data_IF_032931985735
#
_entry.id   IF_032931985735
#
_cell.length_a   1.000
_cell.length_b   1.000
_cell.length_c   1.000
_cell.angle_alpha   90.00
_cell.angle_beta   90.00
_cell.angle_gamma   90.00
#
_symmetry.space_group_name_H-M   'P 1'
#
loop_
_entity.id
_entity.type
_entity.pdbx_description
1 polymer ?
#
# COMPACT_ATOMS: atom_id res chain seq x y z
N UNK A 1 -9.68 8.18 -30.56
CA UNK A 1 -9.24 8.64 -29.16
C UNK A 1 -7.50 8.42 -28.80
N UNK A 2 -6.79 9.47 -28.24
CA UNK A 2 -5.41 9.32 -28.63
C UNK A 2 -4.95 8.85 -26.74
N UNK A 3 -4.13 7.56 -26.87
CA UNK A 3 -3.90 7.13 -25.03
C UNK A 3 -3.00 8.32 -24.58
N UNK A 4 -3.03 8.44 -23.48
CA UNK A 4 -2.04 9.52 -23.05
C UNK A 4 -1.32 8.63 -21.37
N UNK A 5 -0.29 8.58 -21.82
CA UNK A 5 0.93 7.95 -20.94
C UNK A 5 1.37 8.21 -19.87
N UNK A 6 0.95 9.66 -19.77
CA UNK A 6 1.44 11.13 -18.64
C UNK A 6 0.78 10.92 -17.32
N UNK A 7 1.94 10.57 -16.70
CA UNK A 7 0.78 10.74 -15.00
C UNK A 7 0.01 11.72 -14.64
N UNK A 8 -1.20 11.79 -14.45
CA UNK A 8 -2.19 12.69 -13.82
C UNK A 8 -1.38 13.39 -12.78
N UNK A 9 -1.57 14.86 -12.90
CA UNK A 9 -0.69 16.10 -11.97
C UNK A 9 -1.61 15.80 -10.69
N UNK A 10 -2.79 15.33 -10.58
CA UNK A 10 -2.66 14.87 -8.82
C UNK A 10 -2.58 13.68 -7.67
N UNK A 11 -1.88 12.69 -8.99
CA UNK A 11 -1.07 12.03 -8.47
C UNK A 11 0.44 12.49 -8.05
N UNK A 12 0.87 13.81 -8.37
CA UNK A 12 2.51 14.25 -7.59
C UNK A 12 2.54 13.87 -6.10
N UNK A 13 1.28 14.44 -5.47
CA UNK A 13 1.58 14.57 -3.94
C UNK A 13 1.94 13.15 -3.73
N UNK A 14 1.06 12.00 -3.87
CA UNK A 14 1.30 10.92 -3.48
C UNK A 14 2.65 9.77 -3.90
N UNK A 15 2.60 10.34 -5.37
CA UNK A 15 4.66 10.06 -5.80
C UNK A 15 5.68 10.63 -4.80
N UNK A 16 5.51 12.15 -4.49
CA UNK A 16 6.24 13.07 -3.56
C UNK A 16 6.39 11.93 -2.13
N UNK A 17 4.94 11.98 -1.58
CA UNK A 17 5.15 10.94 -0.10
C UNK A 17 5.90 9.71 -0.24
N UNK A 18 5.86 8.78 -1.33
CA UNK A 18 6.42 7.41 -1.28
C UNK A 18 7.94 7.82 -1.30
N UNK A 19 8.18 8.36 -2.64
CA UNK A 19 9.80 8.93 -2.53
C UNK A 19 10.05 9.43 -1.25
N UNK A 20 9.37 10.69 -0.20
CA UNK A 20 10.20 10.72 0.84
C UNK A 20 10.06 9.38 1.53
N UNK A 21 9.16 8.43 1.96
CA UNK A 21 9.29 7.40 2.46
C UNK A 21 10.77 6.19 2.49
N UNK A 22 10.45 6.26 1.05
CA UNK A 22 11.81 5.53 0.29
C UNK A 22 13.37 6.23 0.61
N UNK A 23 13.22 7.71 0.67
CA UNK A 23 14.55 8.02 1.15
C UNK A 23 14.85 8.33 2.44
N UNK A 24 13.86 8.49 3.11
CA UNK A 24 14.04 8.55 4.65
C UNK A 24 13.74 7.21 5.46
N UNK A 25 12.89 6.21 4.94
CA UNK A 25 12.79 5.25 5.99
C UNK A 25 13.83 4.07 5.53
N UNK A 26 12.94 3.81 4.51
CA UNK A 26 13.94 2.46 3.34
C UNK A 26 15.57 2.38 3.10
N UNK A 27 15.54 3.22 2.82
CA UNK A 27 17.44 3.55 2.36
C UNK A 27 18.02 3.83 3.48
N UNK A 28 18.04 4.17 4.73
CA UNK A 28 18.79 4.26 6.26
C UNK A 28 18.66 2.87 6.33
N UNK A 29 17.68 2.20 6.38
CA UNK A 29 17.78 0.65 7.17
C UNK A 29 17.94 -0.43 6.48
N UNK A 30 18.10 -0.19 4.73
CA UNK A 30 17.93 -1.04 3.71
C UNK A 30 19.89 -2.37 4.58
N UNK A 31 20.44 -1.45 4.40
CA UNK A 31 22.02 -2.23 4.83
C UNK A 31 21.57 -2.60 6.17
N UNK A 32 21.16 -2.33 7.10
CA UNK A 32 20.99 -2.81 8.58
C UNK A 32 20.07 -4.61 8.21
N UNK A 33 19.07 -4.45 7.53
CA UNK A 33 18.23 -5.53 7.40
C UNK A 33 18.89 -6.75 6.00
N UNK A 34 19.54 -6.18 5.65
CA UNK A 34 20.25 -6.67 4.46
C UNK A 34 21.52 -7.78 4.73
N UNK A 35 22.01 -7.03 6.31
CA UNK A 35 23.00 -7.93 7.08
C UNK A 35 22.78 -8.91 8.19
N UNK A 36 21.15 -8.36 8.75
CA UNK A 36 20.26 -9.32 9.61
C UNK A 36 19.21 -9.86 8.56
N UNK A 37 19.56 -11.08 7.63
CA UNK A 37 18.72 -11.71 7.26
C UNK A 37 17.57 -12.70 8.34
N UNK A 38 16.50 -12.27 7.86
CA UNK A 38 15.37 -12.99 8.95
C UNK A 38 15.04 -12.07 9.80
N UNK A 39 15.68 -11.20 10.25
CA UNK A 39 15.30 -10.05 11.26
C UNK A 39 13.81 -9.06 10.88
N UNK A 40 12.44 -9.09 11.54
CA UNK A 40 11.72 -7.96 11.36
C UNK A 40 12.35 -6.65 11.24
N UNK A 41 12.07 -5.95 10.25
CA UNK A 41 11.78 -4.23 10.33
C UNK A 41 11.25 -3.46 10.94
N UNK A 42 11.41 -3.42 12.48
CA UNK A 42 9.87 -3.14 13.35
C UNK A 42 9.77 -1.47 13.20
N UNK A 43 10.72 -0.94 12.74
CA UNK A 43 10.67 0.36 11.90
C UNK A 43 9.34 0.84 11.27
N UNK A 44 9.08 -0.43 10.07
CA UNK A 44 7.70 -0.41 9.86
C UNK A 44 6.76 -0.39 10.56
N UNK A 45 6.81 -0.87 11.86
CA UNK A 45 5.76 -0.67 12.60
C UNK A 45 5.25 0.82 12.82
N UNK A 46 5.85 1.79 12.75
CA UNK A 46 5.71 3.19 12.99
C UNK A 46 5.00 3.80 11.56
N UNK A 47 5.38 3.27 10.68
CA UNK A 47 4.91 3.72 8.99
C UNK A 47 3.23 2.84 8.70
N UNK A 48 3.45 1.53 9.04
CA UNK A 48 2.02 1.00 9.10
C UNK A 48 1.26 1.70 10.21
N UNK A 49 1.52 2.00 11.34
CA UNK A 49 0.82 3.11 12.55
C UNK A 49 0.21 4.20 11.83
N UNK A 50 0.99 5.30 10.67
CA UNK A 50 0.98 6.00 10.26
C UNK A 50 0.03 5.76 9.31
N UNK A 51 -0.12 5.33 8.29
CA UNK A 51 -0.88 4.27 7.19
C UNK A 51 -2.09 4.40 7.30
N UNK A 52 -2.72 3.39 8.87
CA UNK A 52 -3.92 3.45 9.66
C UNK A 52 -4.82 4.82 9.83
N UNK A 53 -3.75 5.26 10.49
CA UNK A 53 -4.28 6.98 11.32
C UNK A 53 -4.79 7.67 9.63
N UNK A 54 -3.81 7.42 8.66
CA UNK A 54 -4.72 7.81 7.65
C UNK A 54 -5.43 7.48 6.40
N UNK A 55 -6.05 6.22 7.23
CA UNK A 55 -7.02 5.41 6.13
C UNK A 55 -8.19 5.61 7.21
N UNK A 56 -7.96 5.48 8.60
CA UNK A 56 -8.90 5.98 9.11
C UNK A 56 -9.36 7.55 9.71
N UNK A 57 -8.94 8.49 9.25
CA UNK A 57 -9.43 9.92 8.46
C UNK A 57 -9.92 10.11 7.10
N UNK A 58 -9.95 8.97 6.41
CA UNK A 58 -10.98 8.93 4.89
C UNK A 58 -9.88 9.40 4.01
N UNK A 59 -8.89 9.98 4.37
CA UNK A 59 -7.76 10.75 3.49
C UNK A 59 -7.15 9.68 2.64
N UNK A 60 -7.76 9.34 1.32
CA UNK A 60 -6.95 8.11 0.64
C UNK A 60 -6.77 6.99 0.95
N UNK A 61 -7.31 6.42 1.07
CA UNK A 61 -7.84 4.52 0.76
C UNK A 61 -6.69 3.82 0.14
N UNK A 62 -5.31 4.13 -0.03
CA UNK A 62 -4.42 3.62 -0.95
C UNK A 62 -3.92 1.70 -0.05
N UNK A 63 -3.47 1.24 -1.15
CA UNK A 63 -3.43 0.09 -0.74
C UNK A 63 -3.90 -1.11 -0.71
N UNK A 64 -3.62 -2.03 0.26
CA UNK A 64 -4.80 -3.40 0.33
C UNK A 64 -6.00 -3.04 0.59
N UNK A 65 -6.39 -2.01 1.27
CA UNK A 65 -7.56 -1.90 1.71
C UNK A 65 -8.56 -1.14 1.06
N UNK A 66 -7.67 0.20 -0.02
CA UNK A 66 -8.73 0.50 -1.56
C UNK A 66 -9.36 -0.77 -2.52
N UNK A 67 -8.90 -1.92 -2.17
CA UNK A 67 -9.66 -2.87 -3.07
C UNK A 67 -11.16 -2.90 -3.30
N UNK A 68 -11.55 -2.59 -2.05
CA UNK A 68 -13.14 -2.74 -1.54
C UNK A 68 -13.81 -2.30 -3.24
N UNK A 69 -14.78 -2.24 -4.01
CA UNK A 69 -15.31 -1.64 -4.73
C UNK A 69 -16.72 -0.96 -4.24
N UNK A 70 -16.60 0.28 -4.31
CA UNK A 70 -17.96 0.99 -4.13
C UNK A 70 -18.99 1.09 -5.40
N UNK A 71 -20.10 0.68 -5.39
CA UNK A 71 -21.18 0.57 -6.54
C UNK A 71 -21.04 2.22 -6.97
N UNK A 72 -19.99 2.62 -8.01
CA UNK A 72 -19.95 3.78 -8.72
C UNK A 72 -20.86 3.49 -10.44
N UNK A 73 -21.38 4.73 -10.69
CA UNK A 73 -21.51 4.72 -11.95
C UNK A 73 -20.86 4.27 -12.88
N UNK A 74 -21.15 3.86 -14.09
CA UNK A 74 -20.55 2.79 -15.42
C UNK A 74 -19.82 4.37 -15.99
N UNK A 75 -19.75 5.59 -16.03
CA UNK A 75 -19.58 6.70 -16.67
C UNK A 75 -18.43 7.61 -16.39
N UNK A 76 -17.42 6.94 -14.85
CA UNK A 76 -17.23 7.56 -14.30
C UNK A 76 -15.69 6.89 -14.88
N UNK A 77 -14.57 7.42 -14.56
CA UNK A 77 -12.96 7.10 -14.08
C UNK A 77 -12.54 6.43 -13.02
N UNK A 78 -12.25 5.59 -13.34
CA UNK A 78 -12.14 4.31 -11.82
C UNK A 78 -11.15 4.16 -11.68
N UNK A 79 -10.08 4.20 -12.30
CA UNK A 79 -8.86 4.39 -12.33
C UNK A 79 -7.56 5.37 -11.35
N UNK A 80 -8.69 5.89 -10.52
CA UNK A 80 -8.29 6.80 -9.51
C UNK A 80 -7.13 5.62 -8.52
N UNK A 81 -7.95 4.86 -7.61
CA UNK A 81 -7.39 4.62 -6.42
C UNK A 81 -6.19 3.66 -6.88
N UNK A 82 -6.63 2.38 -7.99
CA UNK A 82 -5.51 1.52 -8.72
C UNK A 82 -4.59 2.31 -8.79
N UNK A 83 -4.37 3.25 -10.04
CA UNK A 83 -3.18 3.90 -10.38
C UNK A 83 -2.40 4.68 -8.97
N UNK A 84 -2.98 5.38 -8.57
CA UNK A 84 -1.75 6.17 -6.88
C UNK A 84 -1.67 4.65 -6.49
N UNK A 85 -2.47 3.85 -6.12
CA UNK A 85 -1.63 2.35 -5.26
C UNK A 85 -0.25 1.86 -6.03
N UNK A 86 -0.31 1.54 -7.44
CA UNK A 86 0.63 1.25 -8.41
C UNK A 86 1.78 2.45 -8.18
N UNK A 87 1.49 3.58 -8.63
CA UNK A 87 2.54 4.71 -7.99
C UNK A 87 3.28 4.55 -6.79
N UNK A 88 2.35 4.45 -5.92
CA UNK A 88 2.94 4.28 -4.70
C UNK A 88 4.01 3.46 -4.58
N UNK A 89 3.80 2.10 -4.95
CA UNK A 89 4.64 1.00 -5.03
C UNK A 89 5.71 1.38 -6.06
N UNK A 90 5.89 1.69 -6.86
CA UNK A 90 6.85 1.94 -7.82
C UNK A 90 7.63 2.76 -6.98
N UNK A 91 7.28 3.95 -6.57
CA UNK A 91 8.12 5.30 -5.89
C UNK A 91 8.59 4.47 -4.30
N UNK A 92 7.75 3.96 -4.09
CA UNK A 92 8.38 2.89 -2.76
C UNK A 92 9.39 1.59 -2.73
N UNK A 93 9.42 0.98 -4.02
CA UNK A 93 10.26 -0.16 -4.57
C UNK A 93 11.24 0.35 -4.87
N UNK A 94 11.50 1.88 -5.49
CA UNK A 94 12.37 2.64 -5.55
C UNK A 94 13.33 2.63 -4.59
N UNK A 95 13.15 2.65 -3.14
CA UNK A 95 13.72 2.95 -1.89
C UNK A 95 14.42 1.44 -1.87
N UNK A 96 13.73 0.33 -1.81
CA UNK A 96 13.99 -1.02 -0.76
C UNK A 96 12.85 -1.89 -1.39
N UNK A 97 12.73 -2.95 -2.09
CA UNK A 97 11.29 -3.69 -2.38
C UNK A 97 11.14 -4.70 -1.06
N UNK A 98 12.49 -5.36 -0.43
CA UNK A 98 12.00 -6.39 0.35
C UNK A 98 11.22 -5.55 1.47
N UNK A 99 11.69 -4.23 2.14
CA UNK A 99 10.69 -3.73 2.84
C UNK A 99 9.64 -3.02 2.16
N UNK A 100 9.17 -2.93 0.80
CA UNK A 100 7.59 -2.92 0.03
C UNK A 100 6.96 -4.65 0.89
N UNK A 101 7.57 -4.91 0.32
CA UNK A 101 7.25 -6.92 1.00
C UNK A 101 7.09 -7.04 2.62
N UNK A 102 7.58 -6.27 3.26
CA UNK A 102 7.67 -6.30 4.43
C UNK A 102 7.04 -5.63 4.86
N UNK A 103 6.11 -4.50 4.63
CA UNK A 103 5.02 -3.41 5.00
C UNK A 103 3.59 -4.34 5.77
N UNK A 104 3.67 -4.63 7.20
CA UNK A 104 2.64 -4.87 7.40
C UNK A 104 1.37 -4.47 7.10
N UNK A 105 0.20 -5.41 6.55
CA UNK A 105 -1.08 -5.25 6.51
C UNK A 105 -1.12 -4.72 5.09
N UNK A 106 -0.54 -4.23 4.35
CA UNK A 106 -0.95 -4.25 2.74
C UNK A 106 -0.33 -4.86 1.99
N UNK A 107 -0.39 -6.57 2.48
CA UNK A 107 -0.18 -7.61 1.43
C UNK A 107 -0.91 -7.95 0.74
N UNK A 108 -0.93 -8.86 -0.24
CA UNK A 108 -2.33 -9.32 -0.67
C UNK A 108 -2.74 -10.30 -0.33
N UNK A 109 -2.77 -11.07 0.71
CA UNK A 109 -3.72 -11.64 1.59
C UNK A 109 -4.59 -10.97 2.53
N UNK A 110 -4.58 -9.63 2.35
CA UNK A 110 -5.17 -8.45 3.22
C UNK A 110 -5.88 -7.84 2.09
N UNK A 111 -5.67 -7.74 1.00
CA UNK A 111 -6.50 -7.43 0.12
C UNK A 111 -7.61 -8.81 -0.68
N UNK A 112 -7.53 -9.75 -0.20
CA UNK A 112 -8.25 -11.03 -0.15
C UNK A 112 -9.04 -10.78 0.66
N UNK A 113 -9.11 -10.80 2.17
CA UNK A 113 -9.63 -10.23 2.90
C UNK A 113 -10.78 -8.82 3.00
N UNK A 114 -9.84 -7.86 2.23
CA UNK A 114 -10.86 -6.74 2.01
C UNK A 114 -12.06 -6.89 1.06
N UNK A 115 -11.61 -7.88 0.26
CA UNK A 115 -12.70 -8.24 -1.36
C UNK A 115 -13.26 -9.37 -0.53
N UNK A 116 -13.35 -10.10 0.22
CA UNK A 116 -14.72 -11.41 0.50
C UNK A 116 -15.33 -11.58 2.02
N UNK A 117 -14.50 -10.65 3.12
CA UNK A 117 -14.40 -10.66 4.04
C UNK A 117 -16.31 -10.58 4.73
N UNK A 118 -17.23 -10.85 5.24
CA UNK A 118 -17.88 -9.91 5.92
C UNK A 118 -17.67 -9.21 7.28
N UNK A 119 -18.56 -8.31 7.59
CA UNK A 119 -18.48 -6.81 8.33
C UNK A 119 -17.68 -7.59 9.75
N UNK A 120 -18.03 -8.63 10.08
CA UNK A 120 -17.47 -9.55 11.48
C UNK A 120 -16.24 -9.70 10.91
N UNK A 121 -15.61 -10.73 10.06
CA UNK A 121 -14.67 -11.20 9.18
C UNK A 121 -13.94 -10.00 9.26
N UNK A 122 -13.97 -9.06 8.67
CA UNK A 122 -13.51 -7.60 8.65
C UNK A 122 -12.76 -6.87 10.20
N UNK A 123 -13.63 -7.27 11.25
CA UNK A 123 -13.21 -6.75 12.40
C UNK A 123 -12.23 -7.80 13.08
N UNK A 124 -12.83 -8.99 12.61
CA UNK A 124 -11.20 -10.16 13.01
C UNK A 124 -10.36 -9.95 12.60
N UNK A 125 -10.32 -10.21 11.74
CA UNK A 125 -8.96 -9.91 11.05
C UNK A 125 -8.12 -8.58 10.94
N UNK A 126 -8.77 -7.62 10.44
CA UNK A 126 -8.31 -6.01 10.29
C UNK A 126 -6.56 -6.11 10.72
N UNK A 127 -6.20 -6.44 12.29
CA UNK A 127 -4.46 -6.38 11.95
C UNK A 127 -4.07 -7.38 11.92
N UNK A 128 -4.40 -8.49 11.22
CA UNK A 128 -3.45 -9.47 11.03
C UNK A 128 -2.98 -9.41 9.71
N UNK A 129 -1.83 -10.10 9.70
CA UNK A 129 -1.04 -10.38 8.08
C UNK A 129 -1.78 -11.45 7.76
N UNK A 130 -2.50 -11.20 6.78
CA UNK A 130 -2.74 -12.78 5.71
C UNK A 130 -1.43 -12.77 5.23
N UNK A 131 -1.35 -14.13 5.22
CA UNK A 131 -0.03 -14.58 4.19
C UNK A 131 -1.16 -15.05 3.01
N UNK A 132 -0.98 -15.18 1.38
CA UNK A 132 -1.34 -15.85 0.68
C UNK A 132 -0.40 -16.77 0.30
N UNK A 133 -0.78 -17.76 -0.07
CA UNK A 133 -0.09 -19.12 -0.95
C UNK A 133 -0.70 -18.66 -2.62
N UNK A 134 0.06 -18.44 -3.07
CA UNK A 134 -0.66 -18.39 -4.80
C UNK A 134 0.63 -19.98 -5.00
N UNK A 135 -0.20 -20.86 -5.30
CA UNK A 135 0.26 -21.81 -5.98
C UNK A 135 0.47 -21.59 -7.76
#
# INVERSE_FOLDING_TARGET
MAINLEVPKKFGMIINQSRQVANEIFRPISRKYDVAEHEYPKELDMLASLVDGMNASGEASTGARGVRREAGDDRTNRNGTNMSGVLSIIEACWGDVAMVLSMPRQGLGNAAIASVANDEQLARFDKRWAAMAIT
#
